data_IF_683948943537
#
_entry.id   IF_683948943537
#
_cell.length_a   1.000
_cell.length_b   1.000
_cell.length_c   1.000
_cell.angle_alpha   90.00
_cell.angle_beta   90.00
_cell.angle_gamma   90.00
#
_symmetry.space_group_name_H-M   'P 1'
#
loop_
_entity.id
_entity.type
_entity.pdbx_description
1 polymer ?
#
# COMPACT_ATOMS: atom_id res chain seq x y z
N UNK A 1 -24.34 38.79 -13.14
CA UNK A 1 -25.22 39.33 -14.11
C UNK A 1 -25.23 38.15 -14.71
N UNK A 2 -25.99 37.58 -15.63
CA UNK A 2 -26.05 36.59 -16.75
C UNK A 2 -25.64 37.02 -17.88
N UNK A 3 -24.25 36.25 -18.37
CA UNK A 3 -23.77 36.82 -19.74
C UNK A 3 -24.88 37.19 -20.72
N UNK A 4 -25.10 38.45 -21.25
CA UNK A 4 -25.95 38.89 -22.29
C UNK A 4 -24.89 39.01 -23.35
N UNK A 5 -25.20 37.94 -24.90
CA UNK A 5 -24.74 37.48 -26.14
C UNK A 5 -25.45 39.43 -26.75
N UNK A 6 -24.39 40.00 -27.10
CA UNK A 6 -24.45 40.86 -28.02
C UNK A 6 -23.88 40.47 -30.02
N UNK A 7 -23.98 41.76 -30.56
CA UNK A 7 -24.11 41.34 -31.90
C UNK A 7 -22.21 41.22 -32.29
N UNK A 8 -21.40 41.86 -31.27
CA UNK A 8 -19.81 41.58 -31.06
C UNK A 8 -19.78 40.68 -30.08
N UNK A 9 -20.60 39.58 -29.76
CA UNK A 9 -19.40 38.98 -28.66
C UNK A 9 -18.87 37.81 -30.01
N UNK A 10 -17.63 37.60 -29.39
CA UNK A 10 -17.04 36.38 -30.48
C UNK A 10 -17.24 35.27 -30.23
N UNK A 11 -17.25 34.47 -31.10
CA UNK A 11 -17.25 32.54 -31.03
C UNK A 11 -15.82 32.02 -30.40
N UNK A 12 -16.32 31.50 -29.87
CA UNK A 12 -14.93 30.95 -29.11
C UNK A 12 -14.63 29.14 -29.73
N UNK A 13 -13.73 29.27 -30.19
CA UNK A 13 -13.42 27.91 -30.84
C UNK A 13 -13.07 27.21 -30.17
N UNK A 14 -13.77 25.81 -29.54
CA UNK A 14 -13.41 24.38 -28.96
C UNK A 14 -13.24 23.47 -30.01
N UNK A 15 -12.64 23.22 -29.17
CA UNK A 15 -11.39 21.97 -29.98
C UNK A 15 -11.44 20.56 -28.54
N UNK A 16 -11.98 19.39 -28.87
CA UNK A 16 -12.08 18.13 -27.94
C UNK A 16 -10.39 17.96 -27.40
N UNK A 17 -9.58 17.69 -28.47
CA UNK A 17 -8.61 17.57 -28.04
C UNK A 17 -7.94 18.33 -27.40
N UNK A 18 -7.77 19.57 -27.08
CA UNK A 18 -7.48 20.52 -26.57
C UNK A 18 -7.86 20.85 -25.49
N UNK A 19 -9.18 21.61 -25.60
CA UNK A 19 -9.93 21.55 -24.32
C UNK A 19 -10.49 20.79 -23.69
N UNK A 20 -10.67 19.41 -24.18
CA UNK A 20 -11.85 18.40 -23.45
C UNK A 20 -10.38 17.12 -23.73
N UNK A 21 -9.19 17.12 -23.34
CA UNK A 21 -8.61 16.20 -23.53
C UNK A 21 -8.96 14.83 -22.59
N UNK A 22 -9.42 14.42 -22.09
CA UNK A 22 -10.17 12.98 -20.91
C UNK A 22 -10.81 12.87 -22.26
N UNK A 23 -10.33 11.43 -22.74
CA UNK A 23 -11.52 10.78 -23.19
C UNK A 23 -13.02 10.14 -22.21
N UNK A 24 -13.77 10.53 -22.05
CA UNK A 24 -15.96 10.00 -21.63
C UNK A 24 -15.57 8.54 -21.67
N UNK A 25 -15.33 7.63 -20.52
CA UNK A 25 -15.70 6.25 -21.01
C UNK A 25 -16.21 6.07 -19.47
N UNK A 26 -16.68 4.79 -19.12
CA UNK A 26 -18.32 4.58 -18.26
C UNK A 26 -17.25 4.53 -16.56
N UNK A 27 -16.25 5.12 -16.07
CA UNK A 27 -15.28 4.23 -14.88
C UNK A 27 -15.01 6.18 -15.04
N UNK A 28 -14.89 7.12 -15.66
CA UNK A 28 -14.09 8.29 -15.45
C UNK A 28 -14.51 9.48 -15.72
N UNK A 29 -16.87 9.58 -15.24
CA UNK A 29 -17.13 10.34 -15.73
C UNK A 29 -17.07 11.43 -14.57
N UNK A 30 -16.75 11.39 -13.42
CA UNK A 30 -16.79 12.37 -12.21
C UNK A 30 -15.28 13.43 -12.69
N UNK A 31 -13.75 12.73 -13.27
CA UNK A 31 -12.93 13.42 -13.37
C UNK A 31 -12.99 14.71 -15.15
N UNK A 32 -13.51 13.45 -15.74
CA UNK A 32 -13.67 14.13 -17.36
C UNK A 32 -15.03 15.07 -16.71
N UNK A 33 -16.20 14.87 -16.37
CA UNK A 33 -16.87 16.29 -15.72
C UNK A 33 -16.26 17.67 -14.88
N UNK A 34 -15.53 17.41 -14.14
CA UNK A 34 -14.65 18.34 -13.44
C UNK A 34 -14.09 19.18 -14.48
N UNK A 35 -12.88 18.35 -15.15
CA UNK A 35 -12.61 19.12 -16.58
C UNK A 35 -13.30 19.89 -17.49
N UNK A 36 -14.34 19.00 -17.88
CA UNK A 36 -14.84 20.33 -18.88
C UNK A 36 -15.92 21.62 -17.78
N UNK A 37 -16.33 20.47 -17.14
CA UNK A 37 -17.15 22.28 -15.96
C UNK A 37 -16.01 23.02 -16.07
N UNK A 38 -14.62 23.04 -15.60
CA UNK A 38 -13.59 23.89 -15.08
C UNK A 38 -12.87 24.58 -16.45
N UNK A 39 -13.16 24.11 -17.67
CA UNK A 39 -13.12 24.37 -18.96
C UNK A 39 -13.93 25.39 -19.47
N UNK A 40 -15.24 25.02 -19.37
CA UNK A 40 -16.11 25.94 -19.69
C UNK A 40 -16.23 26.74 -18.96
N UNK A 41 -16.32 26.93 -17.73
CA UNK A 41 -16.13 28.55 -16.75
C UNK A 41 -15.18 28.86 -17.17
N UNK A 42 -13.58 29.05 -17.59
CA UNK A 42 -12.69 29.73 -18.00
C UNK A 42 -13.07 29.87 -19.01
N UNK A 43 -13.57 29.12 -20.05
CA UNK A 43 -14.38 30.33 -21.24
C UNK A 43 -15.68 31.11 -20.96
N UNK A 44 -15.64 31.02 -20.32
CA UNK A 44 -17.27 31.77 -19.88
C UNK A 44 -18.55 31.55 -20.50
N UNK A 45 -18.71 30.14 -20.88
CA UNK A 45 -19.78 29.07 -21.66
C UNK A 45 -20.48 28.28 -21.04
N UNK A 46 -20.00 27.77 -19.44
CA UNK A 46 -20.65 27.15 -18.72
C UNK A 46 -22.09 27.86 -18.98
N UNK A 47 -23.01 28.62 -19.18
CA UNK A 47 -23.99 29.02 -19.12
C UNK A 47 -24.86 28.30 -20.45
N UNK A 48 -23.98 27.76 -21.23
CA UNK A 48 -24.70 26.84 -22.54
C UNK A 48 -25.22 25.64 -22.05
N UNK A 49 -24.81 24.98 -20.92
CA UNK A 49 -24.76 23.58 -20.77
C UNK A 49 -25.52 23.61 -19.44
N UNK A 50 -25.41 24.23 -18.74
CA UNK A 50 -26.02 24.70 -17.27
C UNK A 50 -27.70 25.17 -17.65
N UNK A 51 -27.96 25.69 -18.81
CA UNK A 51 -28.73 26.64 -19.17
C UNK A 51 -29.28 27.91 -18.88
N UNK A 52 -28.43 28.36 -17.73
CA UNK A 52 -28.74 29.50 -17.39
C UNK A 52 -28.64 30.54 -18.29
N UNK A 53 -28.10 30.90 -19.42
CA UNK A 53 -27.97 31.40 -20.95
C UNK A 53 -29.09 30.83 -22.12
N UNK A 54 -30.22 31.75 -21.90
CA UNK A 54 -31.03 30.99 -22.76
C UNK A 54 -31.02 31.66 -23.97
N UNK A 55 -31.40 30.29 -25.40
CA UNK A 55 -31.07 31.07 -26.60
C UNK A 55 -32.40 32.22 -26.72
N UNK A 56 -31.32 33.12 -27.13
CA UNK A 56 -32.59 34.45 -27.75
C UNK A 56 -33.36 34.29 -29.15
N UNK A 57 -34.56 35.12 -29.01
CA UNK A 57 -34.96 34.47 -30.02
C UNK A 57 -34.84 34.51 -31.40
N UNK A 58 -34.99 33.41 -32.53
CA UNK A 58 -34.57 33.60 -33.55
C UNK A 58 -34.92 35.07 -34.60
N UNK A 59 -35.64 35.77 -34.24
CA UNK A 59 -36.17 36.22 -35.30
C UNK A 59 -36.59 37.92 -34.31
N UNK A 60 -36.21 38.83 -34.60
CA UNK A 60 -36.48 40.14 -33.67
C UNK A 60 -36.65 41.32 -35.10
N UNK A 61 -37.95 41.99 -34.73
CA UNK A 61 -38.37 43.10 -35.43
C UNK A 61 -38.87 42.71 -36.78
N UNK A 62 -39.09 41.56 -37.39
CA UNK A 62 -39.33 40.72 -38.13
C UNK A 62 -38.39 40.69 -39.06
N UNK A 63 -36.73 40.43 -39.04
CA UNK A 63 -35.51 40.02 -39.27
C UNK A 63 -34.91 38.87 -38.25
N UNK A 64 -34.53 38.27 -39.09
CA UNK A 64 -33.39 37.26 -38.51
C UNK A 64 -32.37 37.91 -36.88
N UNK A 65 -32.35 37.17 -36.19
CA UNK A 65 -31.42 37.91 -35.39
C UNK A 65 -30.05 37.51 -34.95
N UNK A 66 -29.14 38.05 -34.64
CA UNK A 66 -27.80 38.23 -35.47
C UNK A 66 -27.13 37.41 -34.15
N UNK A 67 -27.54 37.77 -32.87
CA UNK A 67 -27.67 37.45 -31.12
C UNK A 67 -27.82 35.95 -31.27
N UNK A 68 -29.32 35.12 -31.83
CA UNK A 68 -29.08 33.54 -31.84
C UNK A 68 -28.40 33.72 -32.83
N UNK A 69 -28.27 33.61 -34.38
CA UNK A 69 -26.90 33.32 -34.88
C UNK A 69 -25.77 32.61 -34.46
N UNK A 70 -25.27 33.80 -33.19
CA UNK A 70 -24.07 33.90 -32.79
C UNK A 70 -24.14 32.67 -31.29
N UNK A 71 -24.91 32.55 -30.73
CA UNK A 71 -25.57 31.96 -29.89
C UNK A 71 -25.57 30.64 -30.07
N UNK A 72 -26.30 30.26 -30.94
CA UNK A 72 -26.37 29.04 -31.84
C UNK A 72 -25.31 28.28 -32.08
N UNK A 73 -24.21 29.18 -32.90
CA UNK A 73 -22.82 28.54 -33.24
C UNK A 73 -21.95 27.92 -32.45
N UNK A 74 -22.11 29.12 -30.87
CA UNK A 74 -21.44 28.62 -29.97
C UNK A 74 -21.80 27.20 -29.20
N UNK A 75 -22.97 27.59 -29.24
CA UNK A 75 -23.88 25.64 -28.28
C UNK A 75 -23.45 24.67 -29.40
N UNK A 76 -23.71 24.66 -30.34
CA UNK A 76 -23.22 23.60 -31.85
C UNK A 76 -21.90 23.30 -31.84
N UNK A 77 -20.73 24.61 -31.37
CA UNK A 77 -19.22 24.24 -31.08
C UNK A 77 -18.92 23.52 -29.73
N UNK A 78 -20.03 23.61 -28.68
CA UNK A 78 -19.53 22.77 -27.65
C UNK A 78 -20.03 21.69 -28.04
N UNK A 79 -21.22 21.49 -28.58
CA UNK A 79 -21.95 19.94 -29.31
C UNK A 79 -20.67 18.97 -29.69
N UNK A 80 -20.17 19.73 -30.64
CA UNK A 80 -19.34 19.35 -31.05
C UNK A 80 -18.15 18.56 -30.41
N UNK A 81 -17.41 19.54 -29.57
CA UNK A 81 -16.03 19.28 -28.68
C UNK A 81 -17.03 18.32 -27.45
N UNK A 82 -17.77 18.13 -27.03
CA UNK A 82 -18.35 17.07 -25.94
C UNK A 82 -18.37 15.46 -26.79
N UNK A 83 -18.74 15.60 -27.84
CA UNK A 83 -18.84 14.63 -28.90
C UNK A 83 -17.58 14.09 -29.06
N UNK A 84 -16.49 15.06 -29.39
CA UNK A 84 -15.21 14.66 -29.59
C UNK A 84 -14.65 14.45 -28.15
N UNK A 85 -15.27 14.47 -26.98
CA UNK A 85 -14.17 14.12 -25.89
C UNK A 85 -15.09 12.48 -25.25
N UNK A 86 -16.40 12.38 -26.37
CA UNK A 86 -16.88 11.03 -26.05
C UNK A 86 -16.44 10.06 -26.60
N UNK A 87 -16.03 8.67 -25.86
CA UNK A 87 -15.91 7.31 -26.05
C UNK A 87 -17.28 7.06 -27.52
N UNK A 88 -16.58 5.75 -28.34
CA UNK A 88 -17.79 5.46 -29.10
C UNK A 88 -18.95 4.91 -28.78
N UNK A 89 -18.71 4.64 -27.65
CA UNK A 89 -19.51 3.72 -26.75
C UNK A 89 -20.82 4.65 -25.94
N UNK A 90 -20.10 5.78 -25.90
CA UNK A 90 -21.04 7.14 -25.37
C UNK A 90 -21.04 8.05 -25.88
N UNK A 91 -20.88 8.25 -27.15
CA UNK A 91 -21.07 9.32 -28.23
C UNK A 91 -22.58 9.18 -28.56
N UNK A 92 -23.39 7.89 -29.10
CA UNK A 92 -24.44 7.68 -29.04
C UNK A 92 -25.66 8.21 -27.99
N UNK A 93 -25.51 8.40 -27.15
CA UNK A 93 -25.91 9.36 -25.74
C UNK A 93 -26.16 10.13 -26.22
N UNK A 94 -25.81 11.22 -27.32
CA UNK A 94 -25.30 12.74 -27.02
C UNK A 94 -25.36 12.85 -28.91
N UNK A 95 -25.72 11.87 -29.29
CA UNK A 95 -25.55 12.14 -31.30
C UNK A 95 -26.96 12.96 -31.64
N UNK A 96 -27.62 12.74 -30.72
CA UNK A 96 -28.71 13.48 -31.42
C UNK A 96 -29.36 14.52 -31.01
N UNK A 97 -28.68 14.56 -29.33
CA UNK A 97 -29.05 16.20 -28.74
C UNK A 97 -28.69 17.52 -29.60
N UNK A 98 -29.94 18.26 -29.38
CA UNK A 98 -29.98 19.67 -30.49
C UNK A 98 -29.35 20.77 -29.91
N UNK A 99 -29.12 20.87 -28.16
CA UNK A 99 -28.37 21.81 -27.83
C UNK A 99 -27.54 21.01 -26.73
N UNK A 100 -26.09 22.07 -26.30
CA UNK A 100 -25.79 21.75 -25.71
C UNK A 100 -25.88 21.39 -23.89
N UNK A 101 -26.85 21.63 -23.75
CA UNK A 101 -27.64 21.47 -22.21
C UNK A 101 -28.38 20.27 -22.03
N UNK A 102 -28.92 20.11 -23.26
CA UNK A 102 -29.58 18.89 -23.78
C UNK A 102 -28.44 17.51 -23.53
N UNK A 103 -27.56 17.65 -23.96
CA UNK A 103 -26.35 16.34 -24.16
C UNK A 103 -25.14 16.43 -22.78
N UNK A 104 -25.71 17.62 -21.89
CA UNK A 104 -24.77 17.52 -20.72
C UNK A 104 -25.72 17.40 -19.94
N UNK A 105 -26.73 17.06 -19.81
CA UNK A 105 -28.18 16.25 -18.71
C UNK A 105 -28.37 14.85 -19.52
N UNK A 106 -28.13 14.55 -20.51
CA UNK A 106 -28.06 12.74 -20.80
C UNK A 106 -26.70 12.37 -19.79
N UNK A 107 -25.31 12.70 -20.21
CA UNK A 107 -24.00 12.57 -19.69
C UNK A 107 -24.84 12.40 -18.55
N UNK A 108 -25.04 13.46 -18.10
CA UNK A 108 -25.32 13.11 -16.37
C UNK A 108 -26.28 12.13 -16.27
N UNK A 109 -27.39 12.29 -16.59
CA UNK A 109 -28.26 11.27 -16.25
C UNK A 109 -27.88 9.54 -16.42
N UNK A 110 -27.56 9.72 -17.71
CA UNK A 110 -26.73 8.24 -18.17
C UNK A 110 -25.59 7.51 -16.90
N UNK A 111 -24.84 8.63 -16.20
CA UNK A 111 -23.95 8.05 -15.09
C UNK A 111 -24.43 8.44 -14.12
N UNK A 112 -25.38 8.72 -13.64
CA UNK A 112 -25.70 9.14 -12.57
C UNK A 112 -26.21 7.54 -11.87
N UNK A 113 -26.38 6.83 -12.12
CA UNK A 113 -26.63 5.43 -11.42
C UNK A 113 -25.11 4.57 -11.19
N UNK A 114 -24.36 5.16 -11.85
CA UNK A 114 -22.89 4.53 -12.45
C UNK A 114 -22.24 4.58 -10.63
N UNK A 115 -22.46 6.46 -10.57
CA UNK A 115 -21.83 7.24 -9.45
C UNK A 115 -22.44 6.97 -8.46
N UNK A 116 -23.99 6.65 -8.15
CA UNK A 116 -23.91 6.30 -6.48
C UNK A 116 -23.63 4.94 -6.36
N UNK A 117 -23.90 3.75 -7.01
CA UNK A 117 -22.78 2.72 -6.43
C UNK A 117 -21.25 2.98 -6.53
N UNK A 118 -20.88 3.60 -7.31
CA UNK A 118 -19.54 4.06 -7.02
C UNK A 118 -19.47 4.87 -5.57
N UNK A 119 -20.02 5.53 -5.35
CA UNK A 119 -20.03 6.47 -4.02
C UNK A 119 -20.54 5.81 -3.01
N UNK A 120 -21.38 4.68 -3.24
CA UNK A 120 -21.69 3.21 -1.92
C UNK A 120 -20.92 2.82 -1.87
N UNK A 121 -20.01 2.14 -2.74
CA UNK A 121 -18.78 1.34 -2.57
C UNK A 121 -17.83 2.02 -2.05
N UNK A 122 -17.67 3.14 -2.35
CA UNK A 122 -16.23 4.14 -1.90
C UNK A 122 -16.45 4.34 -0.37
N UNK A 123 -17.38 4.74 0.21
CA UNK A 123 -18.04 5.04 1.83
C UNK A 123 -17.81 3.64 2.69
N UNK A 124 -17.96 2.76 1.66
CA UNK A 124 -18.25 0.95 2.18
C UNK A 124 -16.74 0.84 2.72
N UNK A 125 -16.11 1.04 1.60
CA UNK A 125 -14.57 1.08 1.96
C UNK A 125 -14.15 1.58 2.69
N UNK A 126 -14.33 3.37 2.71
CA UNK A 126 -13.51 4.18 3.82
C UNK A 126 -13.68 3.61 5.04
N UNK A 127 -15.16 3.40 5.16
CA UNK A 127 -15.78 2.61 6.68
C UNK A 127 -15.19 1.38 7.03
N UNK A 128 -14.78 0.12 5.98
CA UNK A 128 -14.15 -1.16 6.74
C UNK A 128 -12.89 -0.83 5.48
N UNK A 129 -11.93 -0.23 6.13
CA UNK A 129 -10.55 -0.84 5.74
C UNK A 129 -9.78 -0.73 7.07
N UNK A 130 -9.56 -1.53 7.63
CA UNK A 130 -8.65 -1.94 8.82
C UNK A 130 -7.53 -1.23 8.35
N UNK A 131 -6.64 -1.20 9.24
CA UNK A 131 -5.00 -0.95 8.99
C UNK A 131 -4.22 -2.00 8.23
N UNK A 132 -4.98 -3.36 8.99
CA UNK A 132 -4.10 -4.66 8.72
C UNK A 132 -2.47 -4.29 9.29
N UNK A 133 -1.79 -5.48 8.56
CA UNK A 133 -0.19 -5.42 8.42
C UNK A 133 0.11 -4.38 7.67
N UNK A 134 -0.16 -3.41 6.93
CA UNK A 134 -0.19 -2.42 6.09
C UNK A 134 1.17 -0.67 7.18
N UNK A 135 2.14 -0.47 6.32
CA UNK A 135 2.61 0.53 7.34
C UNK A 135 1.70 1.74 7.45
N UNK A 136 2.18 2.21 8.29
CA UNK A 136 0.72 3.58 9.02
C UNK A 136 0.58 4.64 8.00
N UNK A 137 1.94 4.73 7.30
CA UNK A 137 2.32 5.83 6.12
C UNK A 137 0.89 5.25 5.04
N UNK A 138 0.88 3.58 4.60
CA UNK A 138 0.83 3.24 3.35
C UNK A 138 -0.62 3.45 3.78
N UNK A 139 -1.66 2.88 4.82
CA UNK A 139 -2.51 3.11 5.59
C UNK A 139 -3.45 4.66 5.04
N UNK A 140 -2.70 5.44 5.52
CA UNK A 140 -2.92 7.07 6.10
C UNK A 140 -3.14 7.40 4.46
N UNK A 141 -2.64 7.13 3.14
CA UNK A 141 -2.08 7.43 1.85
C UNK A 141 -3.42 7.03 1.06
N UNK A 142 -4.13 5.50 1.77
CA UNK A 142 -4.89 4.88 0.82
C UNK A 142 -6.50 5.85 1.55
N UNK A 143 -6.26 5.77 2.81
CA UNK A 143 -7.61 6.53 3.21
C UNK A 143 -7.93 7.75 2.96
N UNK A 144 -6.49 8.79 2.30
CA UNK A 144 -7.09 10.01 1.59
C UNK A 144 -7.13 9.55 0.30
N UNK A 145 -6.84 8.52 -0.12
CA UNK A 145 -6.89 8.49 -1.92
C UNK A 145 -8.66 8.04 -1.74
N UNK A 146 -9.39 7.20 -0.70
CA UNK A 146 -10.49 6.82 -0.77
C UNK A 146 -11.60 8.17 -0.99
N UNK A 147 -10.82 8.97 0.31
CA UNK A 147 -11.79 10.68 0.80
C UNK A 147 -11.57 11.11 -0.57
N UNK A 148 -10.58 11.78 -1.72
CA UNK A 148 -10.28 11.97 -2.64
C UNK A 148 -11.30 11.81 -3.86
N UNK A 149 -11.11 10.19 -3.83
CA UNK A 149 -11.97 9.66 -4.84
C UNK A 149 -13.50 10.34 -4.35
N UNK A 150 -14.19 10.13 -3.82
CA UNK A 150 -15.30 10.69 -2.86
C UNK A 150 -15.96 12.14 -2.77
N UNK A 151 -15.00 12.64 -2.80
CA UNK A 151 -14.91 14.41 -3.42
C UNK A 151 -14.75 14.38 -4.97
N UNK A 152 -13.92 13.70 -5.63
CA UNK A 152 -14.17 13.69 -7.43
C UNK A 152 -15.70 13.55 -7.44
N UNK A 153 -16.47 12.55 -7.17
CA UNK A 153 -18.08 11.90 -7.08
C UNK A 153 -18.83 12.75 -6.67
N UNK A 154 -18.48 14.44 -6.16
CA UNK A 154 -19.06 15.32 -5.63
C UNK A 154 -19.69 14.64 -4.07
N UNK A 155 -19.06 13.81 -3.45
CA UNK A 155 -19.67 13.50 -1.91
C UNK A 155 -18.10 13.64 -1.15
N UNK A 156 -17.88 14.41 -0.99
CA UNK A 156 -16.67 14.77 0.10
C UNK A 156 -16.73 14.27 1.26
N UNK A 157 -15.38 14.11 1.97
CA UNK A 157 -16.00 13.63 3.24
C UNK A 157 -15.18 15.07 4.34
N UNK A 158 -15.36 15.12 5.58
CA UNK A 158 -15.26 16.24 6.01
C UNK A 158 -13.96 15.90 6.68
N UNK A 159 -12.69 16.36 7.05
CA UNK A 159 -11.49 16.32 7.34
C UNK A 159 -11.76 15.73 9.02
N UNK A 160 -12.67 16.27 9.31
CA UNK A 160 -12.85 15.70 11.20
C UNK A 160 -14.03 13.96 10.97
N UNK A 161 -14.43 13.46 10.18
CA UNK A 161 -15.12 11.86 9.59
C UNK A 161 -14.20 11.68 9.10
N UNK A 162 -12.70 12.20 8.57
CA UNK A 162 -11.75 11.42 7.76
C UNK A 162 -11.10 10.53 9.26
N UNK A 163 -10.91 11.86 10.00
CA UNK A 163 -10.10 11.41 11.06
C UNK A 163 -10.65 10.22 11.77
N UNK A 164 -11.76 10.21 12.06
CA UNK A 164 -12.70 9.34 12.74
C UNK A 164 -12.80 7.70 12.02
N UNK A 165 -12.41 8.17 10.97
CA UNK A 165 -12.34 6.45 10.00
C UNK A 165 -11.35 6.03 10.02
N UNK A 166 -10.47 6.96 10.22
CA UNK A 166 -9.08 6.35 10.78
C UNK A 166 -9.09 5.64 12.23
N UNK A 167 -9.17 6.59 12.97
CA UNK A 167 -9.28 6.17 14.53
C UNK A 167 -9.84 5.17 14.46
N UNK A 168 -10.99 4.40 14.41
CA UNK A 168 -12.23 3.43 14.15
C UNK A 168 -11.03 2.44 13.58
N UNK A 169 -10.34 2.24 12.46
CA UNK A 169 -9.77 1.35 11.59
C UNK A 169 -8.49 1.38 12.01
N UNK A 170 -7.47 1.68 12.51
CA UNK A 170 -5.90 1.67 13.06
C UNK A 170 -5.68 0.40 13.66
N UNK A 171 -6.44 -0.14 15.04
CA UNK A 171 -6.07 -1.26 15.49
C UNK A 171 -5.87 -0.85 16.62
N UNK A 172 -6.23 -2.12 18.26
CA UNK A 172 -6.32 -2.17 18.89
C UNK A 172 -4.61 -1.55 19.42
N UNK A 173 -3.44 -1.98 19.01
CA UNK A 173 -2.32 -1.77 19.22
C UNK A 173 -1.86 0.24 19.47
N UNK A 174 -2.98 0.89 18.40
CA UNK A 174 -2.94 2.35 18.66
C UNK A 174 -4.17 2.70 19.86
N UNK A 175 -4.87 1.91 20.90
CA UNK A 175 -5.98 2.45 21.65
C UNK A 175 -5.83 3.84 22.39
N UNK A 176 -5.05 3.92 22.75
CA UNK A 176 -3.88 4.83 23.84
C UNK A 176 -4.03 6.09 23.06
N UNK A 177 -3.85 6.28 21.88
CA UNK A 177 -4.23 7.74 21.03
C UNK A 177 -5.52 7.61 20.68
N UNK A 178 -5.59 6.70 20.24
CA UNK A 178 -7.57 6.61 19.92
C UNK A 178 -8.41 7.44 20.93
N UNK A 179 -7.79 6.59 22.15
CA UNK A 179 -8.80 7.39 23.74
C UNK A 179 -8.13 8.72 23.74
N UNK A 180 -6.86 9.10 23.40
CA UNK A 180 -6.70 10.40 24.03
C UNK A 180 -6.67 11.29 22.65
N UNK A 181 -7.13 10.80 21.43
CA UNK A 181 -7.89 11.70 20.69
C UNK A 181 -9.45 11.77 20.69
N UNK A 182 -10.02 11.03 21.27
CA UNK A 182 -11.58 11.25 21.71
C UNK A 182 -12.06 11.99 22.66
N UNK A 183 -10.75 12.24 23.78
CA UNK A 183 -11.47 13.36 24.87
C UNK A 183 -10.82 14.73 24.86
N UNK A 184 -9.70 14.61 23.39
CA UNK A 184 -9.63 16.71 23.32
C UNK A 184 -10.61 16.99 23.06
N UNK A 185 -10.94 18.03 23.01
CA UNK A 185 -11.46 19.50 23.13
C UNK A 185 -11.48 20.35 21.65
N UNK A 186 -9.73 20.25 21.07
CA UNK A 186 -10.15 20.74 19.80
C UNK A 186 -9.79 19.75 18.89
N UNK A 187 -10.59 19.75 17.49
CA UNK A 187 -10.12 18.33 16.49
C UNK A 187 -9.12 18.40 16.03
N UNK A 188 -8.43 17.39 15.94
CA UNK A 188 -7.23 16.75 15.39
C UNK A 188 -7.27 17.21 13.37
N UNK A 189 -6.29 17.57 12.84
CA UNK A 189 -6.07 18.07 11.70
C UNK A 189 -5.99 16.59 11.29
N UNK A 190 -5.73 16.06 10.06
CA UNK A 190 -5.57 14.01 9.55
C UNK A 190 -4.59 14.74 9.45
N UNK A 191 -3.40 15.61 9.11
CA UNK A 191 -2.10 15.54 9.16
C UNK A 191 -1.40 15.53 10.69
N UNK A 192 -2.19 16.46 11.42
CA UNK A 192 -1.52 15.72 12.93
C UNK A 192 -1.78 14.75 13.63
N UNK A 193 -2.89 14.21 13.52
CA UNK A 193 -3.18 12.75 13.31
C UNK A 193 -2.06 11.72 12.76
N UNK A 194 -2.00 12.05 11.15
CA UNK A 194 -1.10 11.05 10.70
C UNK A 194 0.54 11.21 11.47
N UNK A 195 0.58 12.22 11.58
CA UNK A 195 2.38 12.42 12.44
C UNK A 195 2.52 11.79 13.96
N UNK A 196 1.35 11.70 14.79
CA UNK A 196 1.02 10.97 15.79
C UNK A 196 1.04 9.71 15.81
N UNK A 197 0.31 9.49 14.70
CA UNK A 197 0.27 7.72 14.56
C UNK A 197 1.55 7.32 13.81
N UNK A 198 2.49 8.22 12.80
CA UNK A 198 3.90 7.25 12.74
C UNK A 198 4.49 7.36 13.86
N UNK A 199 4.89 8.54 14.41
CA UNK A 199 5.51 8.50 15.95
C UNK A 199 5.26 7.13 16.89
N UNK A 200 4.42 6.78 16.63
CA UNK A 200 3.84 5.90 17.56
C UNK A 200 4.23 4.49 17.17
N UNK A 201 4.25 4.32 15.70
CA UNK A 201 4.25 3.01 14.96
C UNK A 201 6.01 2.84 15.34
N UNK A 202 6.74 3.78 15.43
CA UNK A 202 8.36 3.29 15.54
C UNK A 202 8.54 3.55 17.09
N UNK A 203 7.63 4.19 17.96
CA UNK A 203 7.79 3.64 19.39
C UNK A 203 7.51 1.80 20.00
N UNK A 204 6.43 1.63 18.69
CA UNK A 204 6.38 -0.20 19.07
C UNK A 204 7.40 -1.07 18.24
N UNK A 205 7.64 -0.16 17.33
CA UNK A 205 8.65 -1.57 16.47
C UNK A 205 9.97 -1.58 17.64
N UNK A 206 10.78 -0.38 18.08
CA UNK A 206 11.57 -0.08 18.90
C UNK A 206 11.47 -0.68 20.12
N UNK A 207 10.18 -1.11 20.81
CA UNK A 207 9.75 -1.65 21.96
C UNK A 207 9.54 -3.17 21.68
N UNK A 208 8.86 -3.62 20.56
CA UNK A 208 9.31 -5.14 20.17
C UNK A 208 10.33 -5.58 19.62
N UNK A 209 11.61 -4.63 19.25
CA UNK A 209 12.81 -4.93 18.98
C UNK A 209 13.33 -5.46 20.15
N UNK A 210 12.93 -4.36 21.28
CA UNK A 210 13.98 -4.42 22.86
C UNK A 210 13.37 -5.85 23.42
N UNK A 211 11.68 -5.94 23.55
CA UNK A 211 11.36 -7.49 23.47
C UNK A 211 11.94 -8.78 23.12
N UNK A 212 12.44 -8.52 21.91
CA UNK A 212 13.09 -9.81 21.05
C UNK A 212 14.20 -10.21 21.70
N UNK A 213 15.01 -8.75 22.18
CA UNK A 213 16.19 -9.20 22.11
C UNK A 213 16.51 -9.67 23.89
N UNK A 214 15.33 -9.17 24.99
CA UNK A 214 15.17 -9.45 26.07
C UNK A 214 15.33 -10.71 25.98
N UNK A 215 13.92 -11.69 25.30
CA UNK A 215 13.61 -12.85 25.19
C UNK A 215 14.70 -13.85 24.77
N UNK A 216 15.55 -13.50 24.01
CA UNK A 216 16.84 -13.95 23.67
C UNK A 216 18.07 -14.31 24.38
N UNK A 217 17.96 -13.03 25.55
CA UNK A 217 18.96 -12.98 26.39
C UNK A 217 18.38 -14.13 27.17
N UNK A 218 17.41 -13.91 27.85
CA UNK A 218 16.54 -14.73 29.19
C UNK A 218 16.76 -16.28 28.62
N UNK A 219 16.77 -16.34 27.68
CA UNK A 219 16.58 -17.93 27.41
C UNK A 219 18.67 -19.00 27.34
N UNK A 220 19.34 -17.61 26.90
CA UNK A 220 20.77 -17.87 26.73
C UNK A 220 21.42 -17.90 28.31
N UNK A 221 20.78 -17.32 29.27
CA UNK A 221 20.86 -17.40 30.85
C UNK A 221 20.58 -18.79 31.34
N UNK A 222 19.24 -19.28 31.28
CA UNK A 222 18.66 -20.40 31.69
C UNK A 222 19.54 -21.62 30.97
N UNK A 223 20.41 -21.41 29.89
CA UNK A 223 20.93 -22.74 29.34
C UNK A 223 22.84 -22.89 29.95
N UNK A 224 23.02 -21.59 30.42
CA UNK A 224 24.39 -21.34 31.40
C UNK A 224 24.22 -22.28 32.69
N UNK A 225 23.04 -22.20 33.68
CA UNK A 225 22.47 -22.88 34.67
C UNK A 225 23.02 -24.41 34.82
N UNK A 226 23.58 -24.68 34.19
CA UNK A 226 23.97 -26.52 34.32
C UNK A 226 25.46 -26.71 34.74
N UNK A 227 25.81 -26.57 35.91
CA UNK A 227 25.95 -27.38 36.69
C UNK A 227 27.86 -27.21 36.88
N UNK A 228 28.54 -26.69 37.57
CA UNK A 228 30.06 -27.48 37.84
C UNK A 228 30.64 -25.97 38.61
N UNK A 229 30.99 -26.67 39.85
CA UNK A 229 31.60 -26.46 40.86
C UNK A 229 32.28 -26.10 42.06
N UNK A 230 32.17 -27.23 43.18
CA UNK A 230 32.89 -26.69 44.48
C UNK A 230 32.54 -25.91 45.95
N UNK A 231 32.34 -26.89 46.81
CA UNK A 231 32.98 -26.55 47.74
C UNK A 231 32.93 -27.81 49.07
N UNK A 232 34.23 -27.79 49.33
CA UNK A 232 34.82 -28.58 50.72
C UNK A 232 34.55 -28.29 51.62
N UNK A 233 33.94 -29.29 52.18
CA UNK A 233 33.48 -29.12 54.02
C UNK A 233 32.88 -30.36 54.23
N UNK A 234 34.08 -31.53 55.07
CA UNK A 234 33.52 -33.18 55.65
C UNK A 234 32.81 -33.36 56.22
N UNK A 235 32.62 -34.40 56.41
CA UNK A 235 32.06 -35.18 57.48
C UNK A 235 32.24 -37.11 57.16
N UNK A 236 33.19 -37.99 58.40
CA UNK A 236 32.67 -38.81 58.16
C UNK A 236 31.42 -39.61 57.92
N UNK A 237 31.89 -41.10 57.43
CA UNK A 237 30.43 -42.35 58.09
C UNK A 237 30.98 -43.28 57.23
N UNK A 238 31.23 -44.38 57.86
CA UNK A 238 31.62 -46.11 57.89
C UNK A 238 30.26 -46.49 56.95
N UNK A 239 30.22 -47.80 55.81
CA UNK A 239 29.65 -48.83 55.99
C UNK A 239 29.72 -49.41 54.52
N UNK A 240 31.09 -50.10 54.49
CA UNK A 240 31.13 -51.75 54.77
C UNK A 240 29.69 -52.12 53.69
N UNK A 241 30.10 -53.36 52.67
CA UNK A 241 29.63 -54.38 51.27
C UNK A 241 30.63 -54.80 50.37
N UNK A 242 31.03 -56.18 50.54
CA UNK A 242 30.98 -56.85 49.96
C UNK A 242 30.44 -57.07 48.72
N UNK A 243 31.12 -57.12 47.38
CA UNK A 243 31.20 -58.52 47.03
C UNK A 243 31.96 -58.65 45.48
N UNK A 244 32.69 -60.08 45.25
CA UNK A 244 33.51 -60.56 44.45
C UNK A 244 33.11 -60.49 42.70
N UNK A 245 33.71 -60.41 42.18
CA UNK A 245 33.52 -60.72 40.39
C UNK A 245 34.72 -60.73 39.49
N UNK A 246 35.22 -62.18 39.64
CA UNK A 246 36.94 -62.05 38.59
C UNK A 246 37.10 -62.07 37.53
N UNK A 247 37.86 -61.72 37.16
CA UNK A 247 38.71 -62.48 35.81
C UNK A 247 39.15 -61.51 34.50
N UNK A 248 39.84 -61.85 33.77
CA UNK A 248 40.62 -61.80 32.56
C UNK A 248 40.91 -60.66 31.47
N UNK A 249 42.24 -60.39 31.49
CA UNK A 249 43.07 -60.02 30.06
C UNK A 249 42.69 -59.48 29.41
N UNK A 250 43.69 -58.42 28.60
CA UNK A 250 44.04 -58.94 27.33
C UNK A 250 44.55 -57.30 26.97
N UNK A 251 45.93 -57.13 26.34
CA UNK A 251 46.74 -56.59 26.07
C UNK A 251 46.31 -55.65 24.85
N UNK A 252 46.57 -54.37 24.85
CA UNK A 252 46.59 -53.80 23.09
C UNK A 252 46.93 -52.61 23.38
N UNK A 253 48.31 -51.51 23.13
CA UNK A 253 48.97 -50.62 22.87
C UNK A 253 47.96 -49.96 21.68
N UNK A 254 47.99 -48.53 22.00
CA UNK A 254 47.53 -47.53 20.72
C UNK A 254 47.67 -45.78 21.16
N UNK A 255 49.07 -45.25 21.31
CA UNK A 255 49.67 -44.25 20.82
C UNK A 255 48.52 -42.85 20.17
N UNK A 256 47.54 -42.14 20.13
CA UNK A 256 48.18 -40.55 19.63
C UNK A 256 47.50 -39.64 20.09
N UNK A 257 47.52 -38.43 20.66
CA UNK A 257 47.02 -37.42 20.63
C UNK A 257 45.41 -36.84 20.76
N UNK A 258 44.40 -37.02 21.12
CA UNK A 258 42.95 -36.02 20.44
C UNK A 258 42.93 -35.14 21.75
N UNK A 259 42.80 -33.96 21.04
CA UNK A 259 42.60 -32.76 21.95
C UNK A 259 40.83 -33.34 22.42
N UNK A 260 40.08 -32.71 23.07
CA UNK A 260 39.32 -32.71 24.00
C UNK A 260 38.10 -32.02 22.25
N UNK A 261 36.73 -32.67 21.77
CA UNK A 261 36.01 -32.56 21.17
C UNK A 261 34.70 -31.84 21.80
N UNK A 262 34.61 -30.52 21.64
CA UNK A 262 33.76 -29.58 22.20
C UNK A 262 31.85 -30.29 21.23
N UNK A 263 31.51 -31.00 22.16
CA UNK A 263 30.06 -31.28 21.89
C UNK A 263 29.33 -30.40 21.60
N UNK A 264 29.43 -29.74 20.23
CA UNK A 264 28.13 -29.13 20.25
C UNK A 264 26.77 -29.68 19.37
N UNK A 265 26.27 -29.92 20.57
CA UNK A 265 24.74 -30.73 20.29
C UNK A 265 24.27 -29.31 19.19
N UNK A 266 23.73 -29.69 18.10
CA UNK A 266 22.27 -29.04 17.43
C UNK A 266 22.80 -27.95 16.33
N UNK A 267 23.71 -28.98 14.95
CA UNK A 267 23.33 -28.55 13.72
C UNK A 267 24.19 -29.19 13.22
N UNK A 268 23.22 -30.35 11.74
CA UNK A 268 24.55 -30.90 10.94
C UNK A 268 25.00 -30.01 10.13
N UNK A 269 25.76 -30.22 9.57
CA UNK A 269 26.61 -29.69 8.44
C UNK A 269 25.87 -28.76 7.33
N UNK A 270 25.36 -27.70 7.21
CA UNK A 270 24.44 -27.19 6.25
C UNK A 270 24.92 -27.67 4.71
N UNK A 271 25.69 -28.04 4.66
CA UNK A 271 26.20 -28.64 2.95
C UNK A 271 25.63 -30.12 2.71
N UNK A 272 26.03 -31.17 3.42
CA UNK A 272 25.57 -31.99 3.45
C UNK A 272 24.52 -33.21 4.59
N UNK A 273 24.34 -32.17 5.35
CA UNK A 273 22.86 -32.59 7.01
C UNK A 273 23.13 -33.57 7.57
N UNK A 274 24.57 -33.69 7.21
CA UNK A 274 25.77 -35.30 8.26
C UNK A 274 26.24 -34.68 10.01
N UNK A 275 25.65 -35.03 10.68
CA UNK A 275 26.15 -34.66 12.12
C UNK A 275 27.64 -35.03 12.57
N UNK A 276 28.45 -34.42 12.91
CA UNK A 276 29.55 -34.24 13.61
C UNK A 276 30.55 -34.20 12.63
N UNK A 277 30.69 -33.01 12.01
CA UNK A 277 31.68 -31.73 11.24
C UNK A 277 31.01 -30.51 10.98
N UNK A 278 31.51 -29.40 11.17
CA UNK A 278 31.99 -28.42 10.12
C UNK A 278 31.65 -28.34 8.67
N UNK A 279 30.79 -26.95 7.76
CA UNK A 279 30.90 -27.52 6.46
C UNK A 279 32.11 -27.08 6.11
N UNK A 280 32.97 -26.44 6.79
CA UNK A 280 34.67 -25.89 6.43
C UNK A 280 35.11 -27.63 6.05
N UNK A 281 34.77 -28.62 7.04
CA UNK A 281 35.56 -30.20 6.64
C UNK A 281 34.83 -31.26 6.61
N UNK A 282 33.65 -30.25 5.71
CA UNK A 282 32.70 -31.40 4.50
C UNK A 282 33.74 -32.29 3.68
N UNK A 283 33.84 -33.76 3.89
CA UNK A 283 34.64 -34.32 2.69
C UNK A 283 33.49 -34.34 1.38
N UNK A 284 32.28 -34.11 1.49
CA UNK A 284 31.33 -33.94 0.18
C UNK A 284 31.59 -33.03 -0.55
N UNK A 285 31.35 -31.49 0.03
CA UNK A 285 31.77 -30.00 -0.44
C UNK A 285 33.02 -30.34 -1.10
N UNK A 286 34.05 -30.63 -0.35
CA UNK A 286 35.73 -30.87 -0.47
C UNK A 286 35.61 -31.35 -1.97
N UNK A 287 34.93 -32.08 -2.14
CA UNK A 287 34.67 -33.11 -3.68
C UNK A 287 33.96 -32.42 -4.42
N UNK A 288 33.03 -32.06 -4.46
CA UNK A 288 32.41 -31.29 -5.17
C UNK A 288 33.17 -29.86 -5.85
N UNK A 289 33.72 -29.51 -4.93
CA UNK A 289 34.75 -28.14 -5.28
C UNK A 289 35.61 -28.31 -5.95
N UNK A 290 36.37 -29.79 -6.13
CA UNK A 290 37.52 -30.58 -7.06
C UNK A 290 37.02 -30.45 -8.13
N UNK A 291 36.07 -31.28 -7.82
CA UNK A 291 35.32 -31.66 -9.58
C UNK A 291 34.74 -30.14 -10.29
N UNK A 292 34.88 -29.14 -9.84
CA UNK A 292 33.81 -27.65 -10.97
C UNK A 292 35.22 -27.15 -10.75
N UNK A 293 36.45 -27.35 -10.59
CA UNK A 293 37.58 -26.65 -10.11
C UNK A 293 37.69 -25.15 -9.43
N UNK A 294 36.91 -25.11 -8.30
CA UNK A 294 36.03 -23.86 -7.26
C UNK A 294 37.33 -24.25 -6.53
N UNK A 295 37.77 -23.17 -5.74
CA UNK A 295 38.45 -22.80 -4.70
C UNK A 295 37.97 -22.25 -3.51
N UNK A 296 38.29 -23.29 -2.07
CA UNK A 296 37.52 -22.99 -1.30
C UNK A 296 37.38 -21.51 -0.64
N UNK A 297 36.73 -20.62 -0.16
CA UNK A 297 36.41 -19.55 0.14
C UNK A 297 36.81 -19.38 1.51
N UNK A 298 37.70 -18.05 2.09
CA UNK A 298 38.25 -18.02 3.30
C UNK A 298 37.43 -17.69 4.24
N UNK A 299 36.44 -17.35 4.17
CA UNK A 299 35.38 -17.35 5.02
C UNK A 299 33.86 -18.08 4.97
N UNK A 300 33.49 -18.86 5.42
CA UNK A 300 32.15 -19.38 5.48
C UNK A 300 30.79 -18.89 5.63
N UNK A 301 31.08 -17.58 5.48
CA UNK A 301 30.08 -16.67 5.78
C UNK A 301 29.51 -16.19 4.49
N UNK A 302 30.17 -16.22 3.66
CA UNK A 302 29.69 -15.10 2.03
C UNK A 302 28.26 -15.66 1.66
N UNK A 303 27.09 -15.15 1.93
CA UNK A 303 25.81 -15.72 1.70
C UNK A 303 25.98 -15.86 -0.43
N UNK A 304 26.68 -14.91 -0.71
CA UNK A 304 27.15 -14.86 -2.68
C UNK A 304 27.81 -16.33 -3.14
N UNK A 305 28.45 -17.01 -1.85
CA UNK A 305 29.24 -18.43 -2.39
C UNK A 305 27.78 -19.09 -2.26
N UNK A 306 26.86 -19.22 -1.19
CA UNK A 306 26.04 -20.30 -1.01
C UNK A 306 25.02 -20.02 -2.37
N UNK A 307 24.60 -19.42 -2.52
CA UNK A 307 23.42 -18.67 -3.89
C UNK A 307 24.53 -19.44 -5.00
N UNK A 308 25.42 -19.11 -5.31
CA UNK A 308 26.03 -19.83 -6.45
C UNK A 308 26.14 -21.57 -6.23
N UNK A 309 26.75 -22.05 -5.38
CA UNK A 309 26.61 -23.27 -5.14
C UNK A 309 25.01 -24.01 -5.20
N UNK A 310 24.10 -23.37 -4.50
CA UNK A 310 22.61 -23.72 -4.67
C UNK A 310 22.07 -23.67 -5.87
N UNK A 311 22.89 -22.63 -7.14
CA UNK A 311 22.08 -22.87 -8.17
C UNK A 311 22.48 -23.89 -9.20
N UNK A 312 23.72 -24.58 -9.03
CA UNK A 312 24.63 -25.48 -9.02
C UNK A 312 24.19 -26.82 -8.89
N UNK A 313 23.79 -27.40 -7.85
CA UNK A 313 23.28 -28.36 -7.10
C UNK A 313 21.64 -28.59 -7.56
N UNK A 314 20.72 -27.58 -8.19
CA UNK A 314 19.10 -27.75 -8.18
C UNK A 314 18.82 -27.35 -9.62
N UNK A 315 20.36 -27.84 -10.74
CA UNK A 315 20.07 -27.73 -12.08
C UNK A 315 20.48 -29.29 -12.60
#
# INVERSE_FOLDING_TARGET
>A
MAPTITKDTPVVQLHAKTHFPIKLISTNFSIWQRQVRSMLIALDLIGYVDGTLHAPPKVLEGAANPCYSIWFRQDQSIIGALLGSCSDQVQPLISTCETACEAWTNLHAAFASSSRGRIVSLKSKLGKNPKGDRSMSDYLFYMQSIANELALVQSPVSEEDLVVHVLNQVGDEYDSITSAARVRAEPLSFKELGDILKEHEKKIQLSEATRTLSLATANYTQQQSGGGGSSRFGQHHRDEGRDSGSSANRRGRGQTTGRPARQTAGSGCQFCSIPGHDVRDCRKLARFLRQHGLAPPPVAHSTEFWVAVKFLTEG
#
